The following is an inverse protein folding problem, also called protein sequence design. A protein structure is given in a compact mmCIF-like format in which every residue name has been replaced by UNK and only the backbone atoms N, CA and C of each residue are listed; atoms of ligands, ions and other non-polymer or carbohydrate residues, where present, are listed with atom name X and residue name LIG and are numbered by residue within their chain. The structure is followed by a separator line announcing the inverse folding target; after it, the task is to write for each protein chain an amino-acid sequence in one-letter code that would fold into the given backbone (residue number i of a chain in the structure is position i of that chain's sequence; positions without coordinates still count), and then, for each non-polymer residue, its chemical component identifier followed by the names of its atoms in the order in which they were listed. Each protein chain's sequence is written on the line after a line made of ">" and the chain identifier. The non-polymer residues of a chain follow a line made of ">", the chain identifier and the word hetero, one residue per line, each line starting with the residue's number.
data_IF_805666483222
#
_entry.id   IF_805666483222
#
_cell.length_a   1.000
_cell.length_b   1.000
_cell.length_c   1.000
_cell.angle_alpha   90.00
_cell.angle_beta   90.00
_cell.angle_gamma   90.00
#
_symmetry.space_group_name_H-M   'P 1'
#
loop_
_entity.id
_entity.type
_entity.pdbx_description
1 polymer ?
#
# COMPACT_ATOMS: atom_id res chain seq x y z
N UNK A 1 6.39 -16.95 -18.78
CA UNK A 1 5.70 -15.81 -18.05
C UNK A 1 4.60 -16.17 -18.06
N UNK A 2 3.47 -16.09 -16.93
CA UNK A 2 2.24 -15.90 -17.04
C UNK A 2 1.89 -14.72 -16.37
N UNK A 3 1.39 -13.64 -17.41
CA UNK A 3 0.83 -12.04 -17.06
C UNK A 3 -0.62 -12.30 -17.34
N UNK A 4 -1.03 -11.74 -15.85
CA UNK A 4 -2.36 -11.48 -15.94
C UNK A 4 -2.96 -10.22 -16.37
N UNK A 5 -4.77 -9.96 -16.77
CA UNK A 5 -4.96 -8.74 -16.76
C UNK A 5 -4.84 -7.89 -15.59
N UNK A 6 -4.21 -7.15 -15.29
CA UNK A 6 -4.42 -6.41 -13.85
C UNK A 6 -4.49 -4.80 -13.99
N UNK A 7 -5.04 -4.24 -12.64
CA UNK A 7 -4.48 -2.94 -12.34
C UNK A 7 -3.93 -2.54 -11.35
N UNK A 8 -2.66 -1.91 -11.42
CA UNK A 8 -1.62 -1.91 -10.72
C UNK A 8 -1.49 -0.12 -10.04
N UNK A 9 -1.41 0.07 -9.01
CA UNK A 9 -1.61 1.38 -8.82
C UNK A 9 -0.04 2.15 -8.70
N UNK A 10 0.01 3.29 -8.92
CA UNK A 10 1.66 3.48 -9.33
C UNK A 10 1.47 4.50 -8.31
N UNK A 11 2.10 4.58 -7.16
CA UNK A 11 1.84 5.69 -6.08
C UNK A 11 3.35 6.51 -5.97
N UNK A 12 2.96 7.62 -5.92
CA UNK A 12 4.32 8.39 -5.91
C UNK A 12 4.69 9.14 -4.63
N UNK A 13 5.77 9.09 -4.38
CA UNK A 13 6.87 9.71 -3.16
C UNK A 13 8.02 10.14 -3.66
N UNK A 14 8.33 11.01 -2.25
CA UNK A 14 9.55 11.60 -2.58
C UNK A 14 10.82 11.00 -2.06
N UNK A 15 10.81 10.10 -1.30
CA UNK A 15 11.62 9.26 -0.96
C UNK A 15 11.25 7.95 -1.18
N UNK A 16 12.03 6.90 -2.03
CA UNK A 16 11.54 5.81 -2.04
C UNK A 16 11.83 4.61 -1.25
N UNK A 17 12.91 4.96 -0.83
CA UNK A 17 12.97 3.74 0.31
C UNK A 17 12.37 3.64 1.30
N UNK A 18 11.88 4.96 2.45
CA UNK A 18 10.86 5.10 3.17
C UNK A 18 9.69 4.95 2.49
N UNK A 19 9.44 4.56 1.44
CA UNK A 19 8.07 4.04 1.29
C UNK A 19 8.32 2.69 1.15
N UNK A 20 9.71 2.15 0.16
CA UNK A 20 9.21 0.88 0.59
C UNK A 20 9.29 0.23 2.08
N UNK A 21 9.86 0.82 3.06
CA UNK A 21 9.59 0.65 4.10
C UNK A 21 8.57 0.15 4.72
N UNK A 22 7.54 1.36 4.33
CA UNK A 22 6.46 1.29 4.79
C UNK A 22 5.50 0.54 4.47
N UNK A 23 5.61 -0.13 3.20
CA UNK A 23 4.42 -1.05 2.20
C UNK A 23 5.12 -2.47 2.97
N UNK A 24 6.42 -2.65 3.17
CA UNK A 24 7.01 -4.19 3.47
C UNK A 24 6.51 -4.22 4.92
N UNK A 25 5.91 -3.25 5.47
CA UNK A 25 5.21 -3.53 7.09
C UNK A 25 4.34 -3.87 6.39
N UNK A 26 3.46 -3.74 5.38
CA UNK A 26 2.21 -3.88 5.03
C UNK A 26 2.03 -5.66 4.18
N UNK A 27 2.97 -6.08 4.68
CA UNK A 27 2.99 -7.03 3.91
C UNK A 27 3.51 -7.66 2.67
N UNK A 28 3.89 -6.66 1.72
CA UNK A 28 4.69 -6.34 0.45
C UNK A 28 6.36 -6.45 0.44
N UNK A 29 6.75 -7.17 -0.71
CA UNK A 29 8.46 -7.16 -0.84
C UNK A 29 8.78 -6.43 -1.74
N UNK A 30 9.43 -6.08 -2.32
CA UNK A 30 9.86 -5.47 -3.55
C UNK A 30 10.66 -6.79 -4.33
N UNK A 31 10.08 -6.65 -5.46
CA UNK A 31 10.37 -7.81 -6.89
C UNK A 31 11.72 -7.12 -7.85
N UNK A 32 11.43 -6.02 -7.54
CA UNK A 32 12.45 -5.24 -9.12
C UNK A 32 12.62 -3.73 -7.82
N UNK A 33 14.09 -2.94 -8.01
CA UNK A 33 14.21 -1.66 -7.24
C UNK A 33 14.82 -0.94 -8.40
N UNK A 34 14.57 -0.26 -9.24
CA UNK A 34 15.60 0.59 -10.37
C UNK A 34 15.70 2.24 -9.88
N UNK A 35 16.65 1.89 -8.63
CA UNK A 35 17.10 3.26 -8.35
C UNK A 35 17.39 4.46 -8.91
N UNK A 36 17.89 4.41 -10.06
CA UNK A 36 18.75 5.60 -10.97
C UNK A 36 16.74 6.09 -11.74
N UNK A 37 16.10 5.13 -11.62
CA UNK A 37 14.70 5.37 -12.43
C UNK A 37 13.71 6.39 -11.47
N UNK A 38 14.29 5.60 -10.47
CA UNK A 38 13.55 6.63 -8.93
C UNK A 38 12.23 5.25 -8.86
N UNK A 39 12.03 3.79 -9.10
CA UNK A 39 10.64 3.42 -9.13
C UNK A 39 11.24 1.87 -8.98
N UNK A 40 10.47 1.30 -8.41
CA UNK A 40 9.86 -0.10 -7.07
C UNK A 40 8.98 -0.76 -7.47
N UNK A 41 8.97 -2.05 -7.68
CA UNK A 41 7.45 -3.01 -7.47
C UNK A 41 7.71 -3.91 -6.56
N UNK A 42 6.25 -3.45 -6.21
CA UNK A 42 6.35 -4.62 -4.87
C UNK A 42 5.12 -5.32 -4.66
N UNK A 43 5.06 -6.54 -4.49
CA UNK A 43 4.24 -7.23 -4.26
C UNK A 43 3.77 -8.37 -3.33
N UNK A 44 2.27 -8.44 -2.57
CA UNK A 44 2.51 -9.21 -1.30
C UNK A 44 2.52 -10.58 -1.94
N UNK A 45 2.19 -11.75 -0.81
CA UNK A 45 2.15 -12.92 -0.94
C UNK A 45 1.16 -13.46 -1.79
N UNK A 46 -0.12 -12.84 -1.58
CA UNK A 46 -1.37 -13.07 -1.89
C UNK A 46 -1.84 -12.44 -3.59
N UNK A 47 -0.57 -12.22 -4.28
CA UNK A 47 -0.94 -11.44 -5.75
C UNK A 47 -0.89 -10.39 -5.88
N UNK A 48 -1.41 -9.14 -4.45
CA UNK A 48 -1.73 -7.57 -4.75
C UNK A 48 -0.21 -7.35 -5.34
N UNK A 49 -0.31 -5.89 -5.69
CA UNK A 49 0.88 -5.50 -6.50
C UNK A 49 0.58 -3.53 -6.35
N UNK A 50 1.61 -3.28 -6.32
CA UNK A 50 1.82 -1.91 -5.96
C UNK A 50 3.13 -1.81 -6.53
N UNK A 51 3.18 -0.05 -7.19
CA UNK A 51 4.80 0.07 -8.01
C UNK A 51 4.33 1.86 -7.22
N UNK A 52 5.95 2.23 -7.09
CA UNK A 52 6.22 3.30 -6.13
C UNK A 52 7.31 3.81 -7.55
N UNK A 53 6.73 5.05 -7.58
CA UNK A 53 7.87 6.22 -8.12
C UNK A 53 7.72 7.16 -7.97
N UNK A 54 9.35 7.20 -7.52
CA UNK A 54 9.62 9.11 -6.75
C UNK A 54 9.84 10.28 -8.01
N UNK A 55 9.31 10.97 -7.03
CA UNK A 55 9.07 12.52 -7.80
C UNK A 55 9.60 13.52 -7.16
N UNK A 56 9.85 14.56 -7.81
CA UNK A 56 10.62 15.71 -7.26
C UNK A 56 10.05 16.18 -5.88
N UNK A 57 10.78 17.03 -4.86
CA UNK A 57 10.68 17.16 -3.52
C UNK A 57 9.57 18.10 -3.62
N UNK A 58 8.46 18.43 -2.91
CA UNK A 58 7.33 18.86 -3.39
C UNK A 58 6.33 18.73 -4.23
N UNK A 59 6.20 17.82 -4.94
CA UNK A 59 5.33 17.24 -5.69
C UNK A 59 4.24 16.62 -5.27
N UNK A 60 4.45 16.30 -4.14
CA UNK A 60 3.52 14.84 -3.37
C UNK A 60 3.42 15.98 -1.87
N UNK A 61 2.43 16.52 -1.79
CA UNK A 61 2.51 17.59 -0.06
C UNK A 61 1.57 16.72 0.43
N UNK A 62 2.22 16.18 1.39
CA UNK A 62 0.95 14.86 2.55
C UNK A 62 0.31 15.57 2.84
N UNK A 63 -0.03 16.82 2.88
CA UNK A 63 -1.23 17.74 3.61
C UNK A 63 -2.44 17.70 2.72
N UNK A 64 -2.06 17.57 1.19
CA UNK A 64 -3.04 17.54 0.33
C UNK A 64 -3.07 16.73 -0.58
N UNK A 65 -2.78 15.48 -0.35
CA UNK A 65 -2.57 14.40 -1.33
C UNK A 65 -3.95 13.70 -0.87
N UNK A 66 -4.65 13.44 -2.32
CA UNK A 66 -5.97 12.85 -2.62
C UNK A 66 -5.54 11.35 -3.43
N UNK A 67 -4.46 10.74 -3.49
CA UNK A 67 -4.09 9.39 -3.68
C UNK A 67 -4.70 8.61 -2.61
N UNK A 68 -5.61 7.45 -3.13
CA UNK A 68 -5.45 6.25 -1.86
C UNK A 68 -5.45 5.38 -2.65
N UNK A 69 -5.39 4.31 -1.97
CA UNK A 69 -4.90 2.89 -2.16
C UNK A 69 -6.02 1.41 -1.33
N UNK A 70 -6.92 0.91 -1.22
CA UNK A 70 -7.46 0.01 -1.24
C UNK A 70 -6.44 -1.20 -1.54
N UNK A 71 -6.44 -2.51 -0.68
CA UNK A 71 -6.30 -3.67 -1.15
C UNK A 71 -6.84 -4.62 0.16
N UNK A 72 -7.25 -5.78 -0.30
CA UNK A 72 -7.84 -6.67 0.51
C UNK A 72 -6.76 -7.65 0.71
N UNK A 73 -6.51 -7.88 1.82
CA UNK A 73 -5.91 -8.94 2.76
C UNK A 73 -6.26 -9.88 4.04
N UNK A 74 -6.59 -10.94 3.94
CA UNK A 74 -7.19 -12.38 4.88
C UNK A 74 -6.37 -11.87 6.44
N UNK A 75 -5.10 -11.08 6.24
CA UNK A 75 -4.37 -11.00 7.38
C UNK A 75 -4.80 -9.69 7.57
N UNK A 76 -5.91 -9.07 7.48
CA UNK A 76 -6.18 -7.30 8.51
C UNK A 76 -5.67 -7.18 9.48
N UNK A 77 -6.05 -8.34 10.75
CA UNK A 77 -6.42 -7.94 11.94
C UNK A 77 -4.15 -8.12 12.45
N UNK A 78 -3.87 -8.68 11.84
CA UNK A 78 -2.15 -8.72 11.61
C UNK A 78 -1.30 -7.63 11.41
N UNK A 79 -2.12 -7.13 10.01
CA UNK A 79 -1.34 -6.15 9.63
C UNK A 79 -1.95 -4.50 10.58
N UNK A 80 -3.24 -4.36 11.13
CA UNK A 80 -3.60 -3.20 11.84
C UNK A 80 -2.49 -3.51 13.38
N UNK A 81 -2.60 -4.17 13.70
CA UNK A 81 -1.78 -4.53 14.87
C UNK A 81 -0.14 -4.24 14.78
N UNK A 82 0.48 -4.85 13.76
CA UNK A 82 1.95 -4.44 12.72
C UNK A 82 1.91 -2.58 12.79
N UNK A 83 1.03 -2.01 12.69
CA UNK A 83 0.65 -0.96 12.24
C UNK A 83 0.04 0.54 13.15
N UNK A 84 -0.06 -0.48 14.67
CA UNK A 84 -0.90 0.27 16.01
C UNK A 84 -1.81 0.44 15.79
N UNK A 85 -3.08 -0.11 14.89
CA UNK A 85 -4.34 -0.02 14.68
C UNK A 85 -4.93 -0.77 14.79
N UNK A 86 -5.91 -0.53 15.09
CA UNK A 86 -6.93 -1.80 15.66
C UNK A 86 -8.07 -1.79 14.22
N UNK A 87 -7.93 -3.21 13.66
CA UNK A 87 -9.23 -3.06 12.63
C UNK A 87 -10.15 -2.98 12.73
N UNK A 88 -11.91 -2.30 12.33
CA UNK A 88 -13.06 -2.48 12.40
C UNK A 88 -14.02 -3.13 11.50
N UNK A 89 -14.88 -3.64 12.28
CA UNK A 89 -15.90 -4.30 10.97
C UNK A 89 -17.06 -2.52 10.42
N UNK A 90 -16.88 -2.51 9.38
CA UNK A 90 -17.86 -1.52 8.48
C UNK A 90 -19.04 -2.12 8.46
N UNK A 91 -20.32 -0.98 8.25
CA UNK A 91 -21.52 -1.56 7.85
C UNK A 91 -21.72 -2.39 6.42
N UNK A 92 -20.80 -1.78 5.96
CA UNK A 92 -20.74 -2.80 4.32
C UNK A 92 -20.32 -4.09 4.64
N UNK A 93 -19.56 -4.74 5.81
CA UNK A 93 -19.66 -6.00 5.61
C UNK A 93 -18.21 -6.54 5.35
N UNK A 94 -17.21 -5.07 5.90
CA UNK A 94 -15.76 -5.65 5.81
C UNK A 94 -15.39 -5.08 7.05
N UNK A 95 -14.00 -5.56 7.18
CA UNK A 95 -13.29 -5.48 8.49
C UNK A 95 -12.34 -4.76 8.32
N UNK A 96 -12.30 -3.84 8.41
CA UNK A 96 -11.30 -2.39 7.58
C UNK A 96 -9.95 -1.70 8.89
N UNK A 97 -8.86 -1.27 8.23
CA UNK A 97 -8.65 -0.27 8.84
C UNK A 97 -7.46 0.90 7.69
N UNK A 98 -7.13 1.79 8.24
CA UNK A 98 -6.44 2.91 7.59
C UNK A 98 -5.27 3.38 7.91
N UNK A 99 -3.88 3.37 7.06
CA UNK A 99 -3.09 4.42 7.80
C UNK A 99 -3.02 5.33 6.28
N UNK A 100 -2.21 6.34 6.16
CA UNK A 100 -1.51 7.09 5.42
C UNK A 100 0.01 6.37 5.17
N UNK A 101 0.62 6.60 4.28
CA UNK A 101 1.77 6.30 3.85
C UNK A 101 2.67 7.70 4.30
N UNK A 102 4.26 7.69 3.75
CA UNK A 102 4.93 8.88 4.04
C UNK A 102 4.56 9.85 3.35
N UNK A 103 4.27 9.63 2.34
CA UNK A 103 3.58 10.82 1.46
C UNK A 103 1.89 11.27 1.69
N UNK A 104 1.72 11.02 2.82
CA UNK A 104 0.13 11.48 3.17
C UNK A 104 -0.91 9.93 1.71
N UNK A 105 -0.34 9.21 0.96
CA UNK A 105 -1.62 8.13 0.46
C UNK A 105 -1.82 7.39 1.50
N UNK A 106 -3.24 7.92 1.18
CA UNK A 106 -4.44 6.67 2.03
C UNK A 106 -4.35 5.26 2.09
N UNK A 107 -3.83 4.64 3.15
CA UNK A 107 -3.74 2.79 2.53
C UNK A 107 -5.15 2.63 3.30
N UNK A 108 -6.09 2.05 2.73
CA UNK A 108 -7.11 1.26 3.35
C UNK A 108 -6.75 -0.23 3.13
N UNK A 109 -6.64 -1.08 4.04
CA UNK A 109 -7.16 -2.56 4.13
C UNK A 109 -7.75 -3.09 4.87
N UNK A 110 -8.64 -4.23 3.83
CA UNK A 110 -10.24 -4.99 4.44
C UNK A 110 -10.38 -6.50 4.16
N UNK A 111 -10.94 -6.89 4.69
CA UNK A 111 -11.17 -8.65 4.39
C UNK A 111 -12.59 -8.61 4.96
N UNK A 112 -13.37 -9.26 3.68
CA UNK A 112 -14.83 -9.53 4.63
C UNK A 112 -14.77 -10.36 5.53
N UNK A 113 -16.10 -10.02 6.59
CA UNK A 113 -15.99 -10.45 7.33
C UNK A 113 -17.05 -12.19 7.33
N UNK A 114 -15.84 -13.33 7.49
CA UNK A 114 -16.59 -14.50 7.87
C UNK A 114 -17.99 -14.73 8.12
N UNK A 115 -18.83 -15.75 7.47
CA UNK A 115 -19.55 -15.58 7.56
C UNK A 115 -19.57 -16.91 8.98
#
# INVERSE_FOLDING_TARGET
>A
MNFKHSAVAIVPCDDLGASQAFYERLGFAATSVYPHQGYCILHDAAGASIHLTRVAPGWVDPDRNAHGIYFYSKDVNLLAAEMGCTAELKPWGIVEFSVSDPNGTLVRIGWPQAD
#
